data_IF_634654567085
#
_entry.id   IF_634654567085
#
_cell.length_a   1.000
_cell.length_b   1.000
_cell.length_c   1.000
_cell.angle_alpha   90.00
_cell.angle_beta   90.00
_cell.angle_gamma   90.00
#
_symmetry.space_group_name_H-M   'P 1'
#
loop_
_entity.id
_entity.type
_entity.pdbx_description
1 polymer ?
#
# COMPACT_ATOMS: atom_id res chain seq x y z
N UNK A 1 -68.90 16.33 -33.84
CA UNK A 1 -67.84 15.94 -32.91
C UNK A 1 -66.84 15.18 -32.63
N UNK A 2 -65.94 15.11 -32.43
CA UNK A 2 -65.04 14.24 -32.06
C UNK A 2 -64.95 13.32 -30.84
N UNK A 3 -64.94 12.12 -31.16
CA UNK A 3 -65.16 10.35 -30.38
C UNK A 3 -63.35 10.66 -30.30
N UNK A 4 -62.98 11.49 -29.06
CA UNK A 4 -61.81 10.83 -29.28
C UNK A 4 -61.45 9.87 -28.35
N UNK A 5 -61.11 8.56 -29.14
CA UNK A 5 -60.94 6.89 -28.34
C UNK A 5 -59.74 7.10 -27.53
N UNK A 6 -59.69 7.65 -26.53
CA UNK A 6 -58.57 6.99 -25.53
C UNK A 6 -58.20 5.74 -25.25
N UNK A 7 -57.42 5.21 -26.25
CA UNK A 7 -57.14 3.67 -25.30
C UNK A 7 -56.60 3.67 -24.10
N UNK A 8 -57.74 3.58 -22.73
CA UNK A 8 -57.35 2.99 -21.54
C UNK A 8 -56.33 1.81 -21.82
N UNK A 9 -54.73 2.36 -21.46
CA UNK A 9 -54.41 1.11 -21.12
C UNK A 9 -54.46 0.15 -19.93
N UNK A 10 -54.81 -1.06 -20.27
CA UNK A 10 -55.26 -2.13 -19.29
C UNK A 10 -54.11 -2.19 -18.44
N UNK A 11 -53.80 -1.94 -16.95
CA UNK A 11 -52.89 -2.14 -16.32
C UNK A 11 -52.61 -3.93 -15.82
N UNK A 12 -51.95 -4.36 -16.89
CA UNK A 12 -52.05 -6.02 -16.38
C UNK A 12 -50.95 -6.50 -15.06
N UNK A 13 -51.51 -6.41 -13.70
CA UNK A 13 -50.91 -6.85 -12.29
C UNK A 13 -49.72 -8.20 -13.16
N UNK A 14 -48.77 -8.18 -11.91
CA UNK A 14 -47.75 -9.60 -11.73
C UNK A 14 -48.73 -10.59 -11.44
N UNK A 15 -48.01 -11.57 -12.09
CA UNK A 15 -48.05 -13.27 -11.55
C UNK A 15 -47.59 -13.50 -10.44
N UNK A 16 -48.20 -13.86 -9.60
CA UNK A 16 -47.31 -14.76 -8.70
C UNK A 16 -46.24 -15.55 -8.83
N UNK A 17 -46.05 -16.32 -9.92
CA UNK A 17 -44.85 -17.05 -10.32
C UNK A 17 -43.62 -15.77 -10.92
N UNK A 18 -44.25 -14.54 -11.52
CA UNK A 18 -43.13 -13.84 -12.02
C UNK A 18 -42.67 -12.64 -10.73
N UNK A 19 -43.24 -13.19 -9.73
CA UNK A 19 -42.58 -12.21 -8.49
C UNK A 19 -41.59 -13.24 -7.52
N UNK A 20 -41.83 -14.96 -7.82
CA UNK A 20 -41.37 -15.91 -7.57
C UNK A 20 -40.13 -15.63 -8.03
N UNK A 21 -39.78 -15.84 -9.37
CA UNK A 21 -38.76 -15.94 -10.71
C UNK A 21 -37.85 -14.49 -10.58
N UNK A 22 -38.37 -13.48 -10.42
CA UNK A 22 -37.73 -12.06 -9.90
C UNK A 22 -36.68 -11.91 -8.44
N UNK A 23 -37.49 -12.81 -7.31
CA UNK A 23 -36.72 -12.61 -6.31
C UNK A 23 -35.62 -13.56 -6.37
N UNK A 24 -35.88 -14.96 -6.77
CA UNK A 24 -34.68 -16.02 -7.62
C UNK A 24 -33.40 -14.96 -7.83
N UNK A 25 -34.21 -14.51 -9.41
CA UNK A 25 -32.81 -13.85 -10.23
C UNK A 25 -32.22 -12.57 -9.03
N UNK A 26 -33.17 -11.55 -8.32
CA UNK A 26 -32.69 -11.23 -7.13
C UNK A 26 -31.31 -11.72 -6.28
N UNK A 27 -32.00 -12.69 -5.77
CA UNK A 27 -30.74 -13.69 -4.87
C UNK A 27 -29.47 -13.63 -5.27
N UNK A 28 -30.11 -14.55 -6.74
CA UNK A 28 -28.65 -14.63 -7.48
C UNK A 28 -28.09 -13.30 -7.70
N UNK A 29 -28.14 -12.08 -7.75
CA UNK A 29 -27.29 -11.18 -8.51
C UNK A 29 -26.63 -10.65 -7.04
N UNK A 30 -27.60 -10.59 -5.65
CA UNK A 30 -26.97 -10.01 -4.53
C UNK A 30 -25.64 -10.98 -3.97
N UNK A 31 -26.08 -12.36 -3.79
CA UNK A 31 -24.94 -13.00 -4.01
C UNK A 31 -23.46 -12.95 -5.19
N UNK A 32 -23.64 -12.69 -6.07
CA UNK A 32 -22.66 -11.40 -7.03
C UNK A 32 -22.11 -10.84 -6.53
N UNK A 33 -22.49 -9.99 -5.68
CA UNK A 33 -22.32 -8.42 -4.90
C UNK A 33 -21.64 -8.75 -3.89
N UNK A 34 -22.34 -9.45 -2.98
CA UNK A 34 -21.79 -9.77 -1.75
C UNK A 34 -20.47 -10.15 -2.10
N UNK A 35 -20.10 -10.84 -3.02
CA UNK A 35 -18.49 -11.57 -3.31
C UNK A 35 -17.86 -10.34 -3.84
N UNK A 36 -18.38 -9.17 -4.48
CA UNK A 36 -17.88 -8.41 -5.07
C UNK A 36 -16.89 -7.40 -3.85
N UNK A 37 -18.45 -7.23 -2.83
CA UNK A 37 -18.48 -6.26 -1.94
C UNK A 37 -16.91 -6.95 -0.87
N UNK A 38 -17.01 -8.31 -0.76
CA UNK A 38 -15.79 -9.01 0.25
C UNK A 38 -14.38 -8.58 -0.47
N UNK A 39 -13.98 -8.89 -2.03
CA UNK A 39 -12.79 -8.30 -3.06
C UNK A 39 -12.98 -6.95 -2.51
N UNK A 40 -13.25 -5.94 -2.72
CA UNK A 40 -13.12 -4.48 -2.29
C UNK A 40 -12.69 -4.52 -0.69
N UNK A 41 -13.04 -4.95 0.07
CA UNK A 41 -12.75 -4.58 1.33
C UNK A 41 -11.42 -5.20 1.29
N UNK A 42 -10.81 -6.19 1.03
CA UNK A 42 -9.97 -6.83 1.36
C UNK A 42 -8.81 -6.18 0.52
N UNK A 43 -8.96 -5.52 -0.53
CA UNK A 43 -8.18 -4.76 -1.25
C UNK A 43 -7.80 -3.55 -0.85
N UNK A 44 -8.93 -2.60 -0.11
CA UNK A 44 -8.82 -1.56 0.21
C UNK A 44 -7.73 -1.75 1.94
N UNK A 45 -8.47 -3.00 2.45
CA UNK A 45 -7.48 -3.26 3.96
C UNK A 45 -5.90 -3.05 3.10
N UNK A 46 -5.29 -3.75 1.99
CA UNK A 46 -3.66 -4.02 1.92
C UNK A 46 -3.33 -2.77 1.34
N UNK A 47 -4.31 -1.77 0.42
CA UNK A 47 -3.93 -0.42 0.62
C UNK A 47 -3.71 0.71 1.78
N UNK A 48 -4.99 0.77 2.50
CA UNK A 48 -4.36 1.32 3.88
C UNK A 48 -3.09 0.56 4.47
N UNK A 49 -2.26 -0.50 4.46
CA UNK A 49 -1.14 -0.93 5.23
C UNK A 49 -0.46 -0.46 4.29
N UNK A 50 -0.37 -0.78 2.86
CA UNK A 50 0.63 0.41 1.94
C UNK A 50 1.05 1.48 1.88
N UNK A 51 0.00 1.97 2.68
CA UNK A 51 -0.36 3.42 2.23
C UNK A 51 0.51 4.14 3.42
N UNK A 52 0.47 3.53 4.99
CA UNK A 52 1.16 3.51 5.85
C UNK A 52 2.51 3.45 6.23
N UNK A 53 2.90 2.07 5.12
CA UNK A 53 4.52 1.63 5.02
C UNK A 53 5.08 2.55 4.55
N UNK A 54 4.26 3.40 2.96
CA UNK A 54 5.21 4.12 2.64
C UNK A 54 5.11 5.47 3.07
N UNK A 55 4.63 6.17 3.78
CA UNK A 55 4.19 7.20 4.78
C UNK A 55 5.80 7.43 5.84
N UNK A 56 5.52 5.72 6.33
CA UNK A 56 6.68 5.46 6.93
C UNK A 56 8.28 5.42 6.32
N UNK A 57 8.36 5.22 5.18
CA UNK A 57 9.63 5.12 4.14
C UNK A 57 9.73 6.57 3.99
N UNK A 58 8.65 7.60 3.75
CA UNK A 58 8.97 8.82 3.32
C UNK A 58 9.39 9.59 4.37
N UNK A 59 8.86 9.03 5.21
CA UNK A 59 9.02 10.43 6.71
C UNK A 59 10.79 9.99 7.06
N UNK A 60 11.23 8.67 6.99
CA UNK A 60 12.61 8.08 7.36
C UNK A 60 13.20 8.80 5.94
N UNK A 61 12.61 8.86 4.95
CA UNK A 61 13.70 9.20 3.62
C UNK A 61 13.66 10.91 4.33
N UNK A 62 13.03 11.45 4.48
CA UNK A 62 12.96 13.04 5.06
C UNK A 62 13.93 13.11 5.82
N UNK A 63 13.71 12.64 6.99
CA UNK A 63 14.74 12.47 8.21
C UNK A 63 15.83 12.54 7.92
N UNK A 64 16.26 11.59 6.35
CA UNK A 64 17.34 11.19 6.20
C UNK A 64 18.11 12.52 5.43
N UNK A 65 17.57 12.87 4.60
CA UNK A 65 17.48 14.06 3.50
C UNK A 65 17.76 15.32 4.51
N UNK A 66 17.47 15.61 5.05
CA UNK A 66 17.63 16.46 6.07
C UNK A 66 19.10 16.49 7.19
N UNK A 67 19.48 15.05 7.53
CA UNK A 67 20.90 14.91 7.90
C UNK A 67 22.14 15.34 6.97
N UNK A 68 23.53 16.25 7.99
CA UNK A 68 24.59 16.89 7.26
C UNK A 68 24.73 15.36 6.52
N UNK A 69 25.68 16.09 4.74
CA UNK A 69 26.05 15.01 4.14
C UNK A 69 27.37 14.46 4.63
N UNK A 70 28.03 14.78 5.82
CA UNK A 70 28.86 14.52 6.77
C UNK A 70 28.80 13.46 7.53
N UNK A 71 27.73 13.12 7.92
CA UNK A 71 27.16 12.67 9.13
C UNK A 71 27.02 10.85 8.61
N UNK A 72 27.06 11.14 7.42
CA UNK A 72 26.98 9.70 6.85
C UNK A 72 28.19 8.69 6.82
N UNK A 73 28.48 7.75 7.02
CA UNK A 73 29.65 7.43 7.72
C UNK A 73 30.14 7.60 8.97
N UNK A 74 29.90 8.68 9.94
CA UNK A 74 30.16 8.72 11.01
C UNK A 74 29.44 7.66 12.33
N UNK A 75 28.20 7.84 11.98
CA UNK A 75 27.07 6.77 12.54
C UNK A 75 26.71 5.80 12.37
N UNK A 76 27.08 4.40 13.31
CA UNK A 76 27.02 3.25 12.93
C UNK A 76 25.48 3.07 11.82
N UNK A 77 24.37 3.72 12.33
CA UNK A 77 23.23 3.40 11.23
C UNK A 77 23.19 4.08 9.98
N UNK A 78 24.08 4.78 9.88
CA UNK A 78 23.93 6.04 8.71
C UNK A 78 25.45 5.78 8.29
N UNK A 79 26.26 4.29 8.29
CA UNK A 79 27.14 4.18 7.92
C UNK A 79 26.97 3.78 6.63
N UNK A 80 27.74 4.47 5.40
CA UNK A 80 27.74 3.65 3.87
C UNK A 80 28.49 2.59 4.20
N UNK A 81 28.49 1.48 3.72
CA UNK A 81 29.14 0.27 3.63
C UNK A 81 29.27 -0.40 1.97
N UNK A 82 30.60 -0.51 1.86
CA UNK A 82 30.88 -1.36 0.72
C UNK A 82 30.95 -3.00 0.79
N UNK A 83 30.40 -3.96 0.22
CA UNK A 83 29.48 -3.94 -0.42
C UNK A 83 27.96 -3.08 0.12
N UNK A 84 27.06 -2.67 0.07
CA UNK A 84 26.08 -2.33 0.71
C UNK A 84 25.16 -3.12 1.35
N UNK A 85 24.70 -2.88 2.80
CA UNK A 85 24.13 -3.67 3.45
C UNK A 85 23.06 -2.87 4.07
N UNK A 86 21.77 -3.60 4.33
CA UNK A 86 20.81 -3.51 4.81
C UNK A 86 21.12 -3.01 6.54
N UNK A 87 20.77 -1.95 7.31
CA UNK A 87 20.70 -1.85 8.39
C UNK A 87 19.89 -3.27 9.34
N UNK A 88 20.32 -3.12 10.93
CA UNK A 88 19.41 -3.99 11.29
C UNK A 88 18.05 -3.31 11.40
N UNK A 89 16.81 -4.58 11.43
CA UNK A 89 15.30 -3.98 10.79
C UNK A 89 14.82 -3.71 11.94
N UNK A 90 14.20 -2.47 12.13
CA UNK A 90 13.87 -1.83 13.48
C UNK A 90 12.20 -1.78 13.68
N UNK A 91 11.76 -2.02 14.41
CA UNK A 91 10.55 -2.63 14.60
C UNK A 91 9.74 -1.12 14.97
N UNK A 92 8.67 -1.03 13.89
CA UNK A 92 7.64 0.36 14.20
C UNK A 92 6.40 0.22 14.39
N UNK A 93 5.61 0.17 15.45
CA UNK A 93 4.30 -0.06 15.96
C UNK A 93 3.51 1.49 15.44
N UNK A 94 2.67 1.09 14.53
CA UNK A 94 1.52 1.92 13.53
C UNK A 94 -0.04 1.70 14.01
N UNK A 95 -0.61 2.62 14.19
CA UNK A 95 -1.76 2.49 14.32
C UNK A 95 -2.53 2.78 13.15
N UNK A 96 -3.42 2.38 12.82
CA UNK A 96 -4.29 2.26 11.37
C UNK A 96 -5.60 1.59 11.77
N UNK A 97 -6.53 2.28 10.78
CA UNK A 97 -7.55 1.90 10.56
C UNK A 97 -8.01 0.25 10.78
N UNK A 98 -8.95 0.07 11.57
CA UNK A 98 -8.91 -1.72 11.99
C UNK A 98 -7.71 -2.15 12.92
N UNK A 99 -6.48 -1.65 13.65
CA UNK A 99 -6.11 -1.94 14.65
C UNK A 99 -4.00 -1.48 14.55
N UNK A 100 -3.66 -2.10 15.74
CA UNK A 100 -2.54 -1.79 15.69
C UNK A 100 -1.17 -2.92 14.37
N UNK A 101 -0.13 -2.34 13.54
CA UNK A 101 0.06 -3.03 13.17
C UNK A 101 1.30 -2.99 13.15
N UNK A 102 2.45 -4.20 12.78
CA UNK A 102 3.98 -3.91 13.33
C UNK A 102 4.50 -3.90 11.37
N UNK A 103 4.82 -2.68 11.77
CA UNK A 103 6.28 -2.74 10.90
C UNK A 103 7.22 -2.54 10.85
N UNK A 104 8.44 -3.03 9.86
CA UNK A 104 10.04 -2.78 9.95
C UNK A 104 10.37 -1.88 8.87
N UNK A 105 11.41 -1.22 9.32
CA UNK A 105 11.88 -0.57 8.19
C UNK A 105 13.66 -1.07 8.88
N UNK A 106 13.92 -0.67 7.33
CA UNK A 106 15.45 -0.43 7.14
C UNK A 106 16.07 -0.06 5.94
N UNK A 107 17.22 0.52 6.15
CA UNK A 107 17.73 1.51 5.47
C UNK A 107 19.33 1.13 5.37
N UNK A 108 19.51 1.28 4.07
CA UNK A 108 21.11 1.11 2.79
C UNK A 108 21.02 2.29 2.53
N UNK A 109 23.06 2.31 2.50
CA UNK A 109 23.38 3.73 2.23
C UNK A 109 24.68 3.47 1.52
N UNK A 110 24.63 3.93 0.13
CA UNK A 110 25.86 3.05 -0.81
C UNK A 110 26.79 4.57 -1.55
N UNK A 111 28.21 4.51 -1.04
CA UNK A 111 28.99 5.84 -1.44
C UNK A 111 29.23 5.13 -3.37
N UNK A 112 28.34 6.33 -3.89
CA UNK A 112 28.66 6.16 -5.20
C UNK A 112 29.65 7.46 -6.09
N UNK A 113 30.59 7.55 -4.95
CA UNK A 113 31.73 8.48 -5.06
C UNK A 113 32.32 8.45 -6.62
N UNK A 114 32.48 9.67 -7.52
CA UNK A 114 33.09 9.12 -8.23
C UNK A 114 34.56 10.35 -8.18
N UNK A 115 35.73 10.31 -8.42
CA UNK A 115 36.98 11.15 -8.44
C UNK A 115 36.88 12.58 -8.60
N UNK A 116 35.64 13.06 -8.90
CA UNK A 116 35.09 14.60 -8.80
C UNK A 116 33.45 15.22 -8.08
N UNK A 117 32.86 13.87 -7.44
CA UNK A 117 31.86 14.21 -6.96
C UNK A 117 31.43 13.35 -5.92
N UNK A 118 30.83 13.56 -4.58
CA UNK A 118 31.12 12.57 -3.56
C UNK A 118 29.05 12.79 -3.69
N UNK A 119 28.67 11.32 -3.93
CA UNK A 119 27.38 11.06 -3.95
C UNK A 119 27.20 9.76 -2.88
N UNK A 120 26.02 9.98 -2.59
CA UNK A 120 25.54 8.93 -1.76
C UNK A 120 24.12 8.33 -2.13
N UNK A 121 23.83 7.09 -2.43
CA UNK A 121 22.42 6.38 -2.24
C UNK A 121 21.96 5.94 -0.78
N UNK A 122 20.73 6.85 -1.47
CA UNK A 122 20.10 6.59 0.25
C UNK A 122 18.94 5.18 0.01
N UNK A 123 18.24 4.29 0.31
CA UNK A 123 17.79 3.23 0.31
C UNK A 123 16.99 3.09 1.88
N UNK A 124 15.33 3.36 1.73
CA UNK A 124 14.76 2.88 2.50
C UNK A 124 14.14 1.86 2.53
N UNK A 125 13.59 0.43 3.30
CA UNK A 125 12.56 -0.08 3.04
C UNK A 125 11.75 -0.02 4.35
N UNK A 126 10.37 -0.32 3.96
CA UNK A 126 9.18 -0.26 5.41
C UNK A 126 8.29 -2.01 4.65
N UNK A 127 8.61 -2.60 5.96
CA UNK A 127 8.11 -4.06 5.55
C UNK A 127 6.85 -4.52 6.34
N UNK A 128 6.06 -5.08 6.21
CA UNK A 128 4.56 -6.01 7.11
C UNK A 128 4.10 -7.01 6.55
N UNK A 129 4.08 -7.72 7.66
CA UNK A 129 3.15 -9.02 7.25
C UNK A 129 2.13 -9.26 6.99
N UNK A 130 1.56 -9.67 5.76
CA UNK A 130 0.73 -10.22 4.94
C UNK A 130 0.01 -11.03 4.52
N UNK A 131 -1.10 -12.03 5.12
CA UNK A 131 -1.50 -13.50 5.39
C UNK A 131 -1.49 -14.26 3.65
N UNK A 132 -1.30 -12.87 2.67
CA UNK A 132 -1.24 -13.35 0.92
C UNK A 132 0.18 -13.43 0.51
N UNK A 133 1.11 -13.02 1.72
CA UNK A 133 2.36 -12.76 1.71
C UNK A 133 3.35 -13.97 0.80
N UNK A 134 4.47 -14.20 0.35
CA UNK A 134 5.43 -14.80 0.41
C UNK A 134 6.50 -15.06 1.45
N UNK A 135 7.83 -15.66 0.93
CA UNK A 135 8.94 -15.49 1.94
C UNK A 135 9.11 -14.46 2.28
N UNK A 136 9.96 -13.98 3.48
CA UNK A 136 10.73 -13.02 3.95
C UNK A 136 11.77 -12.18 2.82
N UNK A 137 11.68 -11.13 2.98
CA UNK A 137 12.34 -10.69 2.07
C UNK A 137 13.82 -9.56 3.03
N UNK A 138 15.09 -9.65 1.86
CA UNK A 138 15.89 -9.36 2.97
C UNK A 138 16.47 -7.97 3.20
N UNK A 139 15.67 -7.23 3.18
CA UNK A 139 15.42 -5.85 3.73
C UNK A 139 15.03 -6.08 5.25
N UNK A 140 14.09 -6.13 5.22
CA UNK A 140 13.16 -5.97 6.46
C UNK A 140 12.78 -7.12 6.94
N UNK A 141 12.97 -8.91 6.68
CA UNK A 141 12.36 -9.77 7.26
C UNK A 141 11.41 -10.36 7.49
N UNK A 142 10.35 -9.50 6.19
CA UNK A 142 8.98 -9.34 6.20
C UNK A 142 8.39 -9.81 4.96
N UNK A 143 6.88 -9.89 4.96
CA UNK A 143 6.85 -10.74 3.46
C UNK A 143 5.72 -10.23 2.39
N UNK A 144 6.19 -8.33 2.99
CA UNK A 144 5.94 -7.65 1.80
C UNK A 144 6.53 -6.18 1.89
N UNK A 145 6.89 -5.06 1.56
CA UNK A 145 7.67 -4.26 1.20
C UNK A 145 7.43 -3.10 0.47
N UNK A 146 7.77 -1.84 0.68
CA UNK A 146 7.80 -0.58 0.09
C UNK A 146 9.36 0.07 0.21
N UNK A 147 9.77 0.23 -0.73
CA UNK A 147 11.03 0.77 -0.41
C UNK A 147 11.39 2.14 -1.56
N UNK A 148 12.10 2.63 -1.13
CA UNK A 148 11.77 4.37 -1.37
C UNK A 148 13.54 4.83 -1.51
N UNK A 149 13.89 5.07 -2.85
CA UNK A 149 15.39 5.58 -3.12
C UNK A 149 15.56 7.25 -3.35
N UNK A 150 16.77 7.35 -3.07
CA UNK A 150 16.78 8.92 -3.09
C UNK A 150 18.54 8.81 -3.15
N UNK A 151 19.32 10.04 -3.81
CA UNK A 151 20.20 10.37 -4.34
C UNK A 151 20.80 11.72 -3.41
N UNK A 152 21.86 11.63 -2.34
CA UNK A 152 22.30 13.18 -2.11
C UNK A 152 23.82 13.59 -3.03
N UNK A 153 24.06 14.86 -2.97
CA UNK A 153 25.28 15.34 -3.02
C UNK A 153 25.66 16.12 -2.33
N UNK A 154 26.86 16.40 -1.85
CA UNK A 154 27.79 16.73 -0.94
C UNK A 154 27.43 18.16 -1.46
N UNK A 155 26.97 19.28 -0.71
CA UNK A 155 27.12 20.70 -0.89
C UNK A 155 28.45 21.21 -0.71
N UNK A 156 29.21 21.93 -1.61
CA UNK A 156 30.17 22.35 -1.71
C UNK A 156 30.09 23.64 -0.43
#
# INVERSE_FOLDING_TARGET
MNNNKQKLHRQQGFTLVEIMIALLVFMVIMLGVAGGLLTVLRTNKGNVVRDEALRLAEDELNRLKGEQFSVFGTSGALAATDPPTWTAPANVLSNIRGGAFSFVRSTQIDDLATAAIELKRIDVAVGWDDPAGGAALPATGMNRQVSLSTIIVRSD
#
